data_IF_506301595132
#
_entry.id   IF_506301595132
#
_cell.length_a   1.000
_cell.length_b   1.000
_cell.length_c   1.000
_cell.angle_alpha   90.00
_cell.angle_beta   90.00
_cell.angle_gamma   90.00
#
_symmetry.space_group_name_H-M   'P 1'
#
loop_
_entity.id
_entity.type
_entity.pdbx_description
1 polymer ?
#
# COMPACT_ATOMS: atom_id res chain seq x y z
N UNK A 1 -49.53 -9.08 5.35
CA UNK A 1 -47.58 -8.58 5.08
C UNK A 1 -47.33 -10.48 5.41
N UNK A 2 -47.05 -11.18 4.48
CA UNK A 2 -46.60 -12.26 5.13
C UNK A 2 -44.69 -11.90 6.01
N UNK A 3 -45.02 -12.35 7.25
CA UNK A 3 -43.77 -12.30 8.12
C UNK A 3 -43.21 -13.83 9.04
N UNK A 4 -41.87 -13.62 8.65
CA UNK A 4 -41.04 -14.81 9.46
C UNK A 4 -40.55 -14.42 10.37
N UNK A 5 -40.39 -15.31 11.07
CA UNK A 5 -39.40 -15.21 12.73
C UNK A 5 -37.86 -15.89 12.16
N UNK A 6 -37.39 -15.17 12.08
CA UNK A 6 -35.65 -15.36 12.43
C UNK A 6 -35.01 -15.37 13.48
N UNK A 7 -33.99 -15.80 13.79
CA UNK A 7 -33.05 -16.57 15.46
C UNK A 7 -31.44 -15.17 14.41
N UNK A 8 -31.77 -13.80 14.94
CA UNK A 8 -30.57 -13.47 15.12
C UNK A 8 -29.85 -13.45 16.39
N UNK A 9 -28.14 -13.82 15.84
CA UNK A 9 -27.44 -13.98 17.03
C UNK A 9 -26.51 -12.63 17.04
N UNK A 10 -26.50 -11.94 18.63
CA UNK A 10 -25.84 -10.88 18.54
C UNK A 10 -24.51 -11.05 19.10
N UNK A 11 -23.68 -10.03 18.48
CA UNK A 11 -22.54 -10.19 18.54
C UNK A 11 -21.61 -8.70 19.33
N UNK A 12 -21.61 -8.34 20.66
CA UNK A 12 -20.96 -7.38 20.83
C UNK A 12 -19.31 -7.25 20.33
N UNK A 13 -19.20 -6.75 19.28
CA UNK A 13 -17.76 -6.11 18.77
C UNK A 13 -17.10 -5.07 20.03
N UNK A 14 -16.03 -5.67 20.42
CA UNK A 14 -14.59 -4.48 21.35
C UNK A 14 -14.39 -3.66 20.45
N UNK A 15 -13.89 -2.36 21.07
CA UNK A 15 -12.70 -1.47 20.12
C UNK A 15 -11.47 -2.50 20.77
N UNK A 16 -11.17 -2.27 19.97
CA UNK A 16 -9.44 -2.35 19.84
C UNK A 16 -8.27 -1.47 19.51
N UNK A 17 -7.55 -0.66 20.37
CA UNK A 17 -6.60 0.07 19.48
C UNK A 17 -5.16 -0.74 19.66
N UNK A 18 -4.59 -0.27 18.19
CA UNK A 18 -2.76 -0.90 18.19
C UNK A 18 -1.97 0.31 17.86
N UNK A 19 -0.78 0.44 18.79
CA UNK A 19 0.42 1.21 18.10
C UNK A 19 0.79 0.80 17.11
N UNK A 20 0.95 1.64 16.23
CA UNK A 20 1.73 0.76 14.64
C UNK A 20 2.96 2.13 15.32
N UNK A 21 4.02 1.55 14.57
CA UNK A 21 5.51 2.18 14.51
C UNK A 21 5.83 2.32 12.89
N UNK A 22 6.55 3.23 12.41
CA UNK A 22 7.18 3.70 11.28
C UNK A 22 8.38 2.65 11.53
N UNK A 23 9.26 2.32 10.38
CA UNK A 23 10.14 1.85 10.04
C UNK A 23 10.72 2.30 8.61
N UNK A 24 11.67 2.19 8.86
CA UNK A 24 13.09 2.46 7.78
C UNK A 24 12.99 1.36 6.82
N UNK A 25 12.12 1.85 5.47
CA UNK A 25 12.86 0.49 4.42
C UNK A 25 13.90 1.03 3.11
N UNK A 26 14.93 0.29 3.16
CA UNK A 26 16.25 0.23 2.59
C UNK A 26 15.82 -0.75 1.09
N UNK A 27 14.96 -0.41 -0.10
CA UNK A 27 14.81 -1.04 -1.05
C UNK A 27 15.19 -0.42 -2.41
N UNK A 28 15.29 -1.57 -3.38
CA UNK A 28 15.19 -1.01 -4.97
C UNK A 28 13.96 -0.82 -5.60
N UNK A 29 13.73 -0.19 -6.30
CA UNK A 29 12.49 0.20 -7.28
C UNK A 29 12.12 -0.77 -8.39
N UNK A 30 11.27 -1.12 -8.39
CA UNK A 30 10.68 -2.23 -9.28
C UNK A 30 10.89 -1.59 -10.86
N UNK A 31 11.37 -0.11 -11.15
CA UNK A 31 10.94 0.24 -12.06
C UNK A 31 11.96 0.99 -12.68
N UNK A 32 12.54 2.02 -11.72
CA UNK A 32 13.57 2.91 -11.96
C UNK A 32 15.36 1.86 -11.66
N UNK A 33 14.86 1.10 -10.74
CA UNK A 33 16.13 0.36 -10.19
C UNK A 33 16.83 1.31 -9.40
N UNK A 34 16.38 2.98 -8.79
CA UNK A 34 17.18 3.39 -8.03
C UNK A 34 17.14 2.92 -6.49
N UNK A 35 18.31 3.08 -6.02
CA UNK A 35 18.40 3.20 -4.43
C UNK A 35 17.26 3.74 -3.70
N UNK A 36 16.74 3.49 -2.75
CA UNK A 36 15.57 4.44 -1.89
C UNK A 36 15.17 3.73 -0.54
N UNK A 37 15.43 4.54 0.16
CA UNK A 37 14.87 4.79 1.34
C UNK A 37 13.91 5.50 2.43
N UNK A 38 12.04 4.98 2.86
CA UNK A 38 11.53 5.41 2.97
C UNK A 38 10.74 4.70 4.32
N UNK A 39 10.69 5.96 5.41
CA UNK A 39 9.66 5.54 6.18
C UNK A 39 8.91 5.55 6.35
N UNK A 40 8.03 4.00 6.69
CA UNK A 40 6.25 4.06 6.64
C UNK A 40 5.56 3.04 7.53
N UNK A 41 4.63 2.89 7.83
CA UNK A 41 3.49 2.41 8.29
C UNK A 41 3.21 0.82 7.49
N UNK A 42 4.07 0.56 6.48
CA UNK A 42 3.81 -0.42 5.56
C UNK A 42 4.24 -2.00 6.10
N UNK A 43 3.22 -2.52 6.35
CA UNK A 43 3.07 -4.19 6.56
C UNK A 43 3.99 -4.69 5.67
N UNK A 44 4.21 -4.59 4.57
CA UNK A 44 5.00 -4.76 3.40
C UNK A 44 5.90 -3.66 2.48
N UNK A 45 7.18 -4.62 2.26
CA UNK A 45 8.21 -4.04 1.36
C UNK A 45 7.09 -2.93 -0.01
N UNK A 46 8.03 -1.62 0.26
CA UNK A 46 7.53 -1.01 -0.91
C UNK A 46 8.02 -1.29 -2.08
N UNK A 47 7.46 -1.32 -3.22
CA UNK A 47 7.57 -1.97 -4.70
C UNK A 47 8.07 -0.66 -5.54
N UNK A 48 7.73 0.86 -4.97
CA UNK A 48 8.41 2.02 -5.97
C UNK A 48 8.79 2.55 -5.25
N UNK A 49 10.28 3.76 -6.01
CA UNK A 49 11.20 4.98 -4.98
C UNK A 49 10.02 6.09 -5.00
N UNK A 50 10.83 6.96 -4.28
CA UNK A 50 10.20 8.06 -3.90
C UNK A 50 9.72 9.05 -5.24
N UNK A 51 11.11 9.08 -6.36
CA UNK A 51 11.02 9.30 -7.79
C UNK A 51 9.67 9.42 -8.47
N UNK A 52 9.46 7.85 -9.12
CA UNK A 52 8.38 7.37 -9.60
C UNK A 52 7.12 7.26 -8.75
N UNK A 53 7.05 7.90 -8.01
CA UNK A 53 5.29 7.80 -7.27
C UNK A 53 4.69 6.49 -7.26
N UNK A 54 5.01 5.57 -7.68
CA UNK A 54 4.24 4.02 -8.24
C UNK A 54 3.77 4.47 -9.01
N UNK A 55 3.78 5.91 -10.24
CA UNK A 55 2.76 6.01 -11.76
C UNK A 55 3.63 5.69 -12.54
N UNK A 56 3.54 5.02 -13.55
CA UNK A 56 4.66 4.51 -14.58
C UNK A 56 4.65 5.85 -15.19
N UNK A 57 3.81 6.57 -15.93
CA UNK A 57 4.51 7.88 -16.36
C UNK A 57 4.80 8.87 -15.94
N UNK A 58 5.30 8.96 -14.52
CA UNK A 58 6.59 10.00 -14.15
C UNK A 58 7.74 8.63 -13.95
N UNK A 59 7.93 7.88 -14.46
CA UNK A 59 9.09 7.15 -14.56
C UNK A 59 10.75 7.68 -15.70
N UNK A 60 11.62 8.05 -15.15
CA UNK A 60 12.49 7.93 -16.47
C UNK A 60 12.73 7.51 -17.55
N UNK A 61 12.57 6.46 -17.12
CA UNK A 61 12.27 4.80 -18.35
C UNK A 61 11.01 4.75 -19.27
N UNK A 62 10.12 5.55 -18.77
CA UNK A 62 8.89 5.78 -19.76
C UNK A 62 9.33 6.78 -20.82
N UNK A 63 9.81 8.00 -20.18
CA UNK A 63 10.32 9.12 -21.26
C UNK A 63 11.19 8.76 -22.52
N UNK A 64 12.15 7.34 -22.12
CA UNK A 64 13.20 6.63 -22.70
C UNK A 64 12.37 5.58 -23.76
N UNK A 65 11.42 4.77 -23.51
CA UNK A 65 10.53 4.06 -23.65
C UNK A 65 9.99 4.82 -25.33
N UNK A 66 9.12 6.10 -24.58
CA UNK A 66 8.55 6.96 -25.98
C UNK A 66 9.24 7.48 -26.76
N UNK A 67 10.61 7.61 -26.37
CA UNK A 67 11.59 7.94 -27.89
C UNK A 67 12.19 7.04 -28.60
N UNK A 68 11.66 5.31 -28.11
CA UNK A 68 11.85 4.18 -29.27
C UNK A 68 10.70 3.90 -30.46
#
# INVERSE_FOLDING_TARGET
MPSKKIQVREYTVRAHDRIIHTRSFKFICSFCHATCQRETYATACPKYGNECGGVKSKCLRFETQQKK
#
